data_IF_325169685444
#
_entry.id   IF_325169685444
#
_cell.length_a   1.000
_cell.length_b   1.000
_cell.length_c   1.000
_cell.angle_alpha   90.00
_cell.angle_beta   90.00
_cell.angle_gamma   90.00
#
_symmetry.space_group_name_H-M   'P 1'
#
loop_
_entity.id
_entity.type
_entity.pdbx_description
1 polymer ?
#
# COMPACT_ATOMS: atom_id res chain seq x y z
N UNK A 1 -6.30 -26.69 -20.76
CA UNK A 1 -6.42 -25.25 -21.58
C UNK A 1 -5.58 -24.18 -20.72
N UNK A 2 -4.34 -23.60 -21.34
CA UNK A 2 -3.49 -22.88 -21.31
C UNK A 2 -4.37 -21.37 -21.73
N UNK A 3 -5.49 -21.17 -21.19
CA UNK A 3 -6.11 -20.28 -21.75
C UNK A 3 -4.93 -18.59 -21.07
N UNK A 4 -4.37 -18.10 -21.94
CA UNK A 4 -3.85 -16.71 -22.85
C UNK A 4 -4.35 -16.22 -21.90
N UNK A 5 -3.20 -15.81 -21.08
CA UNK A 5 -2.58 -14.49 -20.73
C UNK A 5 -3.23 -13.00 -21.95
N UNK A 6 -4.29 -12.64 -22.07
CA UNK A 6 -4.22 -11.33 -23.17
C UNK A 6 -3.34 -10.92 -23.36
N UNK A 7 -2.30 -11.10 -23.99
CA UNK A 7 -1.51 -10.34 -24.90
C UNK A 7 -2.00 -9.05 -25.34
N UNK A 8 -2.52 -8.19 -24.47
CA UNK A 8 -2.40 -6.87 -25.04
C UNK A 8 -1.46 -6.37 -25.66
N UNK A 9 -1.65 -6.03 -26.83
CA UNK A 9 -0.28 -5.75 -27.52
C UNK A 9 0.25 -4.19 -26.83
N UNK A 10 1.58 -4.02 -27.02
CA UNK A 10 2.37 -3.16 -26.89
C UNK A 10 1.81 -1.19 -27.42
N UNK A 11 1.01 -1.76 -28.66
CA UNK A 11 0.32 -0.81 -29.10
C UNK A 11 -0.65 -0.14 -28.50
N UNK A 12 -1.60 -0.63 -27.17
CA UNK A 12 -2.36 -0.37 -26.67
C UNK A 12 -2.03 0.34 -24.87
N UNK A 13 -1.26 1.56 -24.87
CA UNK A 13 -0.33 2.59 -24.70
C UNK A 13 -1.61 3.32 -23.58
N UNK A 14 -2.49 3.19 -24.40
CA UNK A 14 -4.03 3.63 -24.27
C UNK A 14 -4.95 2.93 -23.10
N UNK A 15 -3.80 1.63 -22.67
CA UNK A 15 -3.81 1.07 -21.97
C UNK A 15 -3.32 1.27 -20.48
N UNK A 16 -3.86 1.90 -19.58
CA UNK A 16 -3.38 2.74 -17.87
C UNK A 16 -2.56 1.50 -17.10
N UNK A 17 -3.17 0.83 -17.71
CA UNK A 17 -2.31 -0.53 -16.78
C UNK A 17 -0.38 -0.19 -16.61
N UNK A 18 0.15 -0.28 -17.58
CA UNK A 18 1.51 0.03 -17.66
C UNK A 18 1.92 1.38 -16.86
N UNK A 19 1.38 2.12 -16.42
CA UNK A 19 1.06 3.35 -15.24
C UNK A 19 1.48 2.37 -13.79
N UNK A 20 0.19 1.65 -13.68
CA UNK A 20 0.07 0.83 -12.19
C UNK A 20 1.40 -0.02 -12.00
N UNK A 21 2.05 -0.60 -12.99
CA UNK A 21 3.24 -1.73 -13.15
C UNK A 21 4.26 -0.89 -12.74
N UNK A 22 4.78 0.21 -13.36
CA UNK A 22 5.35 1.32 -13.61
C UNK A 22 5.98 1.43 -11.96
N UNK A 23 4.63 1.74 -11.32
CA UNK A 23 3.95 2.21 -10.08
C UNK A 23 5.11 1.51 -9.01
N UNK A 24 4.52 0.31 -9.30
CA UNK A 24 5.31 -0.80 -8.34
C UNK A 24 6.47 -0.79 -8.48
N UNK A 25 7.23 -1.47 -9.64
CA UNK A 25 8.77 -1.38 -9.51
C UNK A 25 9.08 0.08 -8.85
N UNK A 26 8.47 1.41 -9.56
CA UNK A 26 9.13 2.74 -8.76
C UNK A 26 8.89 2.74 -7.25
N UNK A 27 8.00 1.99 -6.36
CA UNK A 27 7.74 1.72 -5.40
C UNK A 27 9.07 1.11 -4.62
N UNK A 28 8.93 -0.73 -5.46
CA UNK A 28 10.07 -1.08 -5.11
C UNK A 28 11.39 -0.36 -4.98
N UNK A 29 11.85 0.71 -5.63
CA UNK A 29 12.97 1.72 -5.71
C UNK A 29 12.78 2.26 -4.34
N UNK A 30 11.73 2.80 -4.45
CA UNK A 30 11.77 3.70 -2.98
C UNK A 30 11.48 2.94 -1.97
N UNK A 31 11.54 1.72 -1.23
CA UNK A 31 11.51 0.69 -0.61
C UNK A 31 12.55 0.05 -0.37
N UNK A 32 13.58 -0.19 -1.05
CA UNK A 32 14.73 -1.21 -1.16
C UNK A 32 15.58 0.24 -1.96
N UNK A 33 15.93 1.12 -2.10
CA UNK A 33 16.78 2.17 -2.99
C UNK A 33 17.92 2.00 -2.84
N UNK A 34 18.96 1.43 -1.33
CA UNK A 34 20.19 1.32 -1.30
C UNK A 34 20.54 -0.29 -1.95
N UNK A 35 19.66 -1.27 -2.11
CA UNK A 35 19.45 -2.70 -2.03
C UNK A 35 19.07 -3.17 -3.92
N UNK A 36 18.44 -2.17 -4.21
CA UNK A 36 17.40 -2.42 -5.62
C UNK A 36 18.09 -1.22 -6.72
N UNK A 37 18.16 0.10 -6.30
CA UNK A 37 18.84 0.82 -7.44
C UNK A 37 20.32 1.79 -7.55
N UNK A 38 20.91 1.77 -6.07
CA UNK A 38 22.01 2.31 -6.24
C UNK A 38 22.74 1.43 -7.03
N UNK A 39 23.07 0.24 -6.56
CA UNK A 39 23.69 -0.85 -7.33
C UNK A 39 23.57 -0.82 -8.55
N UNK A 40 22.56 0.01 -9.52
CA UNK A 40 22.74 -0.45 -11.25
C UNK A 40 23.87 0.90 -11.15
N UNK A 41 23.93 0.07 -12.54
CA UNK A 41 24.93 0.98 -13.03
C UNK A 41 24.43 2.20 -14.35
N UNK A 42 24.93 2.95 -14.25
CA UNK A 42 24.55 4.32 -14.73
C UNK A 42 23.81 4.16 -16.18
N UNK A 43 23.99 3.52 -16.78
CA UNK A 43 23.39 2.82 -18.16
C UNK A 43 22.04 2.39 -18.35
N UNK A 44 21.81 1.30 -17.03
CA UNK A 44 20.75 0.43 -16.38
C UNK A 44 19.76 2.02 -16.40
N UNK A 45 20.22 2.65 -15.09
CA UNK A 45 19.58 3.64 -14.08
C UNK A 45 18.87 4.68 -15.65
N UNK A 46 19.46 5.58 -16.24
CA UNK A 46 19.02 6.16 -17.37
C UNK A 46 18.18 5.52 -18.31
N UNK A 47 18.31 4.23 -18.83
CA UNK A 47 17.49 3.35 -19.21
C UNK A 47 15.54 2.79 -18.49
N UNK A 48 15.87 2.99 -17.13
CA UNK A 48 14.38 3.10 -16.22
C UNK A 48 13.99 4.56 -16.27
N UNK A 49 14.56 5.72 -15.91
CA UNK A 49 14.38 7.17 -16.06
C UNK A 49 13.80 7.26 -17.41
N UNK A 50 14.18 7.26 -18.19
CA UNK A 50 13.38 7.13 -19.82
C UNK A 50 12.02 6.99 -19.88
N UNK A 51 12.34 5.01 -19.27
CA UNK A 51 10.66 4.62 -19.56
C UNK A 51 9.96 5.05 -18.69
N UNK A 52 10.07 5.39 -17.67
CA UNK A 52 8.92 6.06 -17.00
C UNK A 52 8.94 7.42 -16.74
N UNK A 53 9.56 7.92 -17.76
CA UNK A 53 9.33 9.15 -18.69
C UNK A 53 8.25 9.38 -20.12
N UNK A 54 8.18 8.13 -20.21
CA UNK A 54 7.21 7.58 -21.50
C UNK A 54 5.84 7.90 -20.86
N UNK A 55 5.87 7.23 -19.50
CA UNK A 55 4.33 7.15 -18.91
C UNK A 55 3.40 8.45 -18.71
N UNK A 56 4.77 9.52 -18.75
CA UNK A 56 3.44 10.96 -18.57
C UNK A 56 2.76 10.95 -20.01
N UNK A 57 2.74 9.90 -20.67
CA UNK A 57 1.60 10.07 -22.04
C UNK A 57 0.05 9.08 -21.49
N UNK A 58 0.40 8.56 -20.71
CA UNK A 58 -0.55 8.60 -19.70
C UNK A 58 -1.42 9.26 -19.01
N UNK A 59 -2.70 9.66 -19.38
CA UNK A 59 -3.65 10.71 -18.58
C UNK A 59 -4.39 9.60 -17.31
N UNK A 60 -4.05 9.29 -16.19
CA UNK A 60 -4.30 8.88 -15.26
C UNK A 60 -5.89 9.06 -14.80
N UNK A 61 -6.66 8.11 -14.93
CA UNK A 61 -8.02 8.24 -14.55
C UNK A 61 -7.94 9.04 -12.30
N UNK A 62 -9.18 9.89 -12.85
CA UNK A 62 -9.38 11.10 -11.54
C UNK A 62 -9.50 9.98 -10.35
N UNK A 63 -8.56 9.23 -9.89
CA UNK A 63 -9.29 8.29 -8.51
C UNK A 63 -7.30 7.84 -7.80
N UNK A 64 -7.85 7.02 -7.01
CA UNK A 64 -6.00 6.23 -6.67
C UNK A 64 -5.36 6.04 -7.81
N UNK A 65 -5.49 6.32 -9.31
CA UNK A 65 -4.35 6.69 -9.90
C UNK A 65 -3.60 7.63 -9.97
N UNK A 66 -3.80 8.54 -9.71
CA UNK A 66 -3.20 9.94 -9.36
C UNK A 66 -1.84 9.36 -8.64
N UNK A 67 -1.78 8.55 -7.39
CA UNK A 67 -0.80 8.13 -6.78
C UNK A 67 0.39 6.99 -7.54
N UNK A 68 -0.05 6.54 -8.72
CA UNK A 68 0.66 5.75 -9.64
C UNK A 68 2.00 6.68 -10.16
N UNK A 69 1.01 7.72 -11.22
CA UNK A 69 1.72 8.98 -11.57
C UNK A 69 2.91 9.74 -10.29
N UNK A 70 1.89 9.63 -9.30
CA UNK A 70 3.04 10.94 -8.30
C UNK A 70 4.35 10.23 -7.68
N UNK A 71 4.05 8.73 -7.32
CA UNK A 71 5.11 7.64 -7.04
C UNK A 71 6.06 7.60 -7.94
N UNK A 72 5.65 7.52 -9.57
CA UNK A 72 7.04 7.20 -10.19
C UNK A 72 7.21 8.25 -10.24
N UNK A 73 7.01 10.03 -10.25
CA UNK A 73 7.99 11.15 -10.48
C UNK A 73 8.41 11.44 -9.21
N UNK A 74 7.97 10.65 -7.86
CA UNK A 74 8.62 11.23 -6.78
C UNK A 74 9.79 10.27 -6.30
N UNK A 75 9.81 8.99 -7.02
CA UNK A 75 11.23 8.40 -7.52
C UNK A 75 12.24 8.63 -8.28
N UNK A 76 11.45 9.15 -9.27
CA UNK A 76 12.50 9.95 -10.71
C UNK A 76 13.82 11.07 -9.65
N UNK A 77 12.64 12.25 -8.83
CA UNK A 77 13.48 13.43 -8.06
C UNK A 77 14.24 12.55 -7.34
N UNK A 78 13.79 11.33 -6.75
CA UNK A 78 14.81 11.28 -5.52
C UNK A 78 16.06 10.44 -6.17
N UNK A 79 15.54 9.89 -7.35
CA UNK A 79 16.62 9.04 -7.94
C UNK A 79 17.48 10.22 -9.03
N UNK A 80 17.64 11.82 -8.46
CA UNK A 80 18.56 12.91 -9.40
C UNK A 80 17.95 13.37 -11.11
N UNK A 81 16.82 11.89 -11.40
CA UNK A 81 16.25 12.26 -12.62
C UNK A 81 15.18 14.02 -12.30
N UNK A 82 14.99 14.20 -13.77
CA UNK A 82 13.76 15.06 -14.26
C UNK A 82 12.60 14.71 -13.51
N UNK A 83 11.65 15.06 -13.10
CA UNK A 83 10.56 14.84 -12.87
C UNK A 83 9.83 15.91 -13.20
N UNK A 84 8.33 15.78 -12.87
CA UNK A 84 7.01 16.09 -13.12
C UNK A 84 6.41 16.82 -11.97
N UNK A 85 6.93 17.50 -11.49
CA UNK A 85 6.58 18.46 -9.99
C UNK A 85 4.95 18.60 -10.08
N UNK A 86 4.52 19.18 -11.16
CA UNK A 86 2.96 19.58 -10.95
C UNK A 86 1.76 17.68 -11.40
N UNK A 87 2.36 16.76 -11.38
CA UNK A 87 1.78 15.82 -11.17
C UNK A 87 1.99 15.33 -10.04
N UNK A 88 3.06 15.21 -9.39
CA UNK A 88 3.25 15.15 -8.09
C UNK A 88 2.31 16.20 -6.66
N UNK A 89 2.30 17.53 -7.17
CA UNK A 89 1.65 18.47 -6.24
C UNK A 89 -0.28 18.49 -6.73
N UNK A 90 -0.09 17.82 -7.64
CA UNK A 90 -1.74 17.76 -7.61
C UNK A 90 -2.35 16.74 -7.16
N UNK A 91 -1.49 15.32 -7.29
CA UNK A 91 -1.86 14.45 -6.58
C UNK A 91 -1.74 14.85 -5.14
N UNK A 92 -0.80 14.99 -4.27
CA UNK A 92 -0.83 15.53 -2.81
C UNK A 92 -2.09 16.56 -2.64
N UNK A 93 -2.74 17.15 -3.45
CA UNK A 93 -3.69 17.81 -3.27
C UNK A 93 -4.83 17.46 -3.24
N UNK A 94 -5.14 16.58 -4.18
CA UNK A 94 -6.40 15.55 -4.04
C UNK A 94 -6.71 14.57 -3.04
N UNK A 95 -5.80 13.91 -2.86
CA UNK A 95 -5.30 12.76 -1.98
C UNK A 95 -5.89 13.76 -0.88
N UNK A 96 -5.65 14.82 -0.21
CA UNK A 96 -6.16 15.39 0.85
C UNK A 96 -7.40 16.31 0.63
N UNK A 97 -7.62 16.21 -0.62
CA UNK A 97 -9.30 16.55 -0.67
C UNK A 97 -10.25 15.27 -0.25
N UNK A 98 -9.72 13.94 -0.59
CA UNK A 98 -10.66 13.29 -0.59
C UNK A 98 -10.27 12.32 0.65
N UNK A 99 -9.76 12.84 1.78
CA UNK A 99 -9.88 12.35 2.88
C UNK A 99 -11.16 11.85 3.21
N UNK A 100 -11.72 11.42 3.81
CA UNK A 100 -12.98 11.01 4.55
C UNK A 100 -13.11 11.23 6.04
N UNK A 101 -11.97 11.09 6.57
CA UNK A 101 -11.82 10.53 8.07
C UNK A 101 -11.24 9.16 8.67
N UNK A 102 -10.90 9.07 9.80
CA UNK A 102 -10.55 8.20 10.72
C UNK A 102 -9.76 7.28 10.08
N UNK A 103 -8.63 7.42 8.92
CA UNK A 103 -7.43 7.30 7.79
C UNK A 103 -8.16 6.17 6.72
N UNK A 104 -9.72 6.74 6.26
CA UNK A 104 -10.36 6.32 4.96
C UNK A 104 -9.95 7.53 4.06
N UNK A 105 -10.09 6.93 2.72
CA UNK A 105 -9.82 7.43 1.32
C UNK A 105 -11.22 7.62 0.78
N UNK A 106 -11.68 8.79 0.54
CA UNK A 106 -12.58 8.35 -1.42
C UNK A 106 -11.72 8.25 -2.57
N UNK A 107 -12.23 7.45 -3.16
CA UNK A 107 -11.47 6.86 -4.37
C UNK A 107 -11.52 7.61 -5.36
N UNK A 108 -11.36 9.01 -5.85
CA UNK A 108 -11.97 9.93 -6.39
C UNK A 108 -13.18 10.59 -5.51
N UNK A 109 -14.33 11.64 -6.50
CA UNK A 109 -15.09 12.25 -6.27
C UNK A 109 -16.46 11.36 -5.09
N UNK A 110 -16.17 9.97 -5.51
CA UNK A 110 -17.03 8.69 -4.96
C UNK A 110 -16.53 8.22 -3.64
N UNK A 111 -16.95 7.83 -2.40
CA UNK A 111 -16.56 7.37 -1.36
C UNK A 111 -16.90 5.55 -1.77
N UNK A 112 -15.81 4.68 -1.80
CA UNK A 112 -16.31 3.10 -1.92
C UNK A 112 -15.64 2.82 -1.20
N UNK A 113 -16.64 2.20 0.22
CA UNK A 113 -16.09 1.31 1.36
C UNK A 113 -15.39 -0.05 0.79
N UNK A 114 -14.00 -0.03 0.41
CA UNK A 114 -13.09 -1.02 0.04
C UNK A 114 -11.79 -1.03 0.65
N UNK A 115 -10.84 -2.22 0.53
CA UNK A 115 -9.34 -2.05 0.78
C UNK A 115 -8.45 -0.77 0.04
N UNK A 116 -8.90 0.40 -0.92
CA UNK A 116 -7.70 0.56 -1.66
C UNK A 116 -7.22 1.63 -1.32
N UNK A 117 -8.00 2.20 0.52
CA UNK A 117 -6.83 2.96 1.33
C UNK A 117 -5.44 2.02 1.72
N UNK A 118 -5.66 0.65 1.59
CA UNK A 118 -4.71 -0.20 2.10
C UNK A 118 -3.58 -0.55 0.48
N UNK A 119 -4.85 -0.79 -0.42
CA UNK A 119 -3.47 -0.95 -1.35
C UNK A 119 -2.76 0.30 -2.24
N UNK A 120 -3.21 1.02 -1.77
CA UNK A 120 -2.84 2.05 -2.62
C UNK A 120 -2.81 3.35 -1.68
N UNK A 121 -3.54 3.68 -1.36
CA UNK A 121 -3.59 5.40 -0.46
C UNK A 121 -2.41 5.42 0.88
N UNK A 122 -2.41 4.82 1.66
CA UNK A 122 -2.07 5.25 2.82
C UNK A 122 0.09 4.60 2.22
N UNK A 123 0.45 3.90 1.87
CA UNK A 123 1.76 3.11 1.40
C UNK A 123 2.17 4.21 0.68
N UNK A 124 1.39 4.40 -1.12
CA UNK A 124 2.12 5.54 -1.98
C UNK A 124 2.20 6.96 -1.59
N UNK A 125 0.90 6.84 -0.85
CA UNK A 125 1.02 8.49 -0.31
C UNK A 125 2.27 8.50 0.48
N UNK A 126 2.59 8.06 1.25
CA UNK A 126 3.59 8.13 2.73
C UNK A 126 5.25 8.36 1.66
N UNK A 127 5.10 7.52 0.64
CA UNK A 127 6.65 7.00 -0.04
C UNK A 127 6.45 8.22 -0.80
N UNK A 128 5.55 8.32 -1.65
CA UNK A 128 5.26 9.60 -2.32
C UNK A 128 6.24 11.17 -1.75
N UNK A 129 5.39 11.36 -0.21
CA UNK A 129 6.14 12.53 0.68
C UNK A 129 7.10 12.13 0.97
N UNK A 130 7.40 11.25 0.82
CA UNK A 130 8.85 10.49 1.87
C UNK A 130 10.12 10.94 0.50
N UNK A 131 9.97 10.73 -0.60
CA UNK A 131 10.99 10.53 -1.51
C UNK A 131 10.84 12.03 -2.08
N UNK A 132 9.80 13.06 -2.06
CA UNK A 132 10.49 14.44 -2.26
C UNK A 132 10.80 15.24 -0.78
N UNK A 133 10.60 14.63 0.12
CA UNK A 133 11.40 15.45 1.35
C UNK A 133 13.16 14.72 0.85
N UNK A 134 13.32 13.59 0.58
CA UNK A 134 14.93 12.93 0.51
C UNK A 134 15.09 14.20 -0.80
N UNK A 135 14.44 14.33 -1.57
CA UNK A 135 15.22 15.09 -2.98
C UNK A 135 15.46 16.05 -2.82
N UNK A 136 14.65 16.82 -1.37
CA UNK A 136 14.71 18.14 -0.83
C UNK A 136 14.16 19.19 -2.18
N UNK A 137 12.96 18.74 -2.56
CA UNK A 137 12.05 19.53 -3.48
C UNK A 137 11.64 20.84 -2.71
N UNK A 138 12.07 21.79 -3.74
CA UNK A 138 11.64 22.90 -3.73
C UNK A 138 10.51 23.72 -4.21
N UNK A 139 9.48 23.36 -3.39
CA UNK A 139 7.90 23.79 -3.56
C UNK A 139 7.06 24.04 -3.19
N UNK A 140 6.36 24.60 -3.32
CA UNK A 140 4.89 25.50 -2.27
C UNK A 140 4.33 24.73 -1.58
N UNK A 141 4.30 23.50 -1.52
CA UNK A 141 3.80 22.66 -0.94
C UNK A 141 5.01 22.41 0.29
N UNK A 142 4.63 21.72 1.95
CA UNK A 142 5.07 21.53 2.78
C UNK A 142 5.51 19.75 2.83
N UNK A 143 5.81 19.33 1.88
CA UNK A 143 5.94 17.61 1.92
C UNK A 143 5.68 17.37 3.62
N UNK A 144 6.86 17.78 4.17
CA UNK A 144 6.92 17.33 5.35
C UNK A 144 5.76 17.31 6.40
N UNK A 145 4.96 18.60 6.31
CA UNK A 145 3.41 18.71 7.41
C UNK A 145 2.87 17.41 6.61
N UNK A 146 2.49 17.22 5.23
CA UNK A 146 1.79 16.46 4.66
C UNK A 146 2.30 15.07 4.98
N UNK A 147 3.67 14.79 5.34
CA UNK A 147 3.92 13.42 5.77
C UNK A 147 3.55 13.11 6.99
N UNK A 148 3.81 14.15 7.83
CA UNK A 148 3.53 13.90 9.38
C UNK A 148 1.89 13.86 9.93
N UNK A 149 0.94 14.41 8.77
CA UNK A 149 -0.41 14.32 8.75
C UNK A 149 -0.65 12.87 8.42
N UNK A 150 -0.39 12.39 7.46
CA UNK A 150 -0.49 10.97 6.60
C UNK A 150 -0.28 10.27 7.48
N UNK A 151 1.14 10.27 8.41
CA UNK A 151 1.43 9.17 9.00
C UNK A 151 1.13 8.80 10.14
N UNK A 152 0.16 9.95 10.56
CA UNK A 152 -0.51 9.87 11.29
C UNK A 152 -2.31 9.00 11.41
N UNK A 153 -2.90 9.54 9.94
CA UNK A 153 -3.71 9.04 9.12
C UNK A 153 -3.33 7.43 9.23
N UNK A 154 -2.36 7.26 8.71
CA UNK A 154 -2.22 5.73 8.47
C UNK A 154 -1.98 4.67 9.82
N UNK A 155 -1.29 5.82 11.20
CA UNK A 155 -1.33 4.95 12.26
C UNK A 155 -2.87 4.67 12.68
N UNK A 156 -3.84 5.44 12.31
CA UNK A 156 -5.28 5.24 12.94
C UNK A 156 -5.70 4.46 12.04
N UNK A 157 -5.73 4.19 10.57
CA UNK A 157 -6.07 3.25 9.78
C UNK A 157 -5.82 1.56 10.50
N UNK A 158 -4.16 1.87 10.73
CA UNK A 158 -3.73 0.75 11.33
C UNK A 158 -4.52 -0.10 12.54
N UNK A 159 -4.85 0.51 13.76
CA UNK A 159 -5.74 0.59 14.65
C UNK A 159 -6.92 -0.17 14.19
N UNK A 160 -7.02 0.31 12.96
CA UNK A 160 -8.75 0.03 12.59
C UNK A 160 -8.63 -1.55 11.98
N UNK A 161 -7.74 -1.52 11.32
CA UNK A 161 -7.00 -2.72 10.64
C UNK A 161 -6.62 -4.08 11.21
N UNK A 162 -5.82 -3.96 12.53
CA UNK A 162 -5.82 -5.22 13.41
C UNK A 162 -7.12 -5.17 14.43
N UNK A 163 -8.33 -4.45 14.63
CA UNK A 163 -9.07 -4.77 15.23
C UNK A 163 -10.50 -5.41 14.29
N UNK A 164 -10.01 -5.27 13.23
CA UNK A 164 -10.78 -6.09 12.12
C UNK A 164 -10.02 -8.18 11.97
N UNK A 165 -8.85 -8.10 12.37
CA UNK A 165 -8.75 -9.23 12.48
C UNK A 165 -9.42 -10.07 14.05
N UNK A 166 -10.06 -11.14 13.72
CA UNK A 166 -10.80 -11.81 14.59
C UNK A 166 -9.74 -12.89 14.96
N UNK A 167 -10.68 -13.47 16.55
CA UNK A 167 -9.61 -14.29 17.00
C UNK A 167 -8.76 -15.36 16.30
N UNK A 168 -9.47 -15.78 14.90
CA UNK A 168 -9.55 -17.05 14.60
C UNK A 168 -8.47 -16.76 12.83
N UNK A 169 -8.03 -15.31 12.83
CA UNK A 169 -7.47 -14.75 11.99
C UNK A 169 -8.05 -14.40 10.85
N UNK A 170 -9.64 -14.16 10.81
CA UNK A 170 -10.07 -13.55 10.03
C UNK A 170 -9.98 -12.41 9.65
N UNK A 171 -10.84 -11.81 8.55
CA UNK A 171 -11.04 -10.48 8.95
C UNK A 171 -12.08 -9.82 8.00
N UNK A 172 -12.92 -8.96 7.78
CA UNK A 172 -13.93 -8.36 7.05
C UNK A 172 -13.50 -8.19 5.71
N UNK A 173 -14.54 -9.05 4.49
CA UNK A 173 -14.62 -9.40 2.39
C UNK A 173 -15.71 -8.66 2.22
N UNK A 174 -15.08 -7.29 2.19
CA UNK A 174 -16.09 -6.62 0.92
C UNK A 174 -15.19 -5.71 0.34
N UNK A 175 -15.73 -5.01 -0.57
CA UNK A 175 -15.36 -3.88 -1.45
C UNK A 175 -14.35 -5.01 -2.91
N UNK A 176 -14.16 -4.33 -3.35
CA UNK A 176 -13.55 -4.96 -4.58
C UNK A 176 -12.01 -5.13 -4.29
N UNK A 177 -11.80 -5.93 -5.36
CA UNK A 177 -9.95 -6.35 -5.49
C UNK A 177 -9.67 -7.24 -4.14
N UNK A 178 -10.83 -7.95 -4.11
CA UNK A 178 -10.35 -8.70 -2.30
C UNK A 178 -9.43 -10.00 -2.89
N UNK A 179 -9.17 -10.57 -3.86
CA UNK A 179 -8.09 -11.28 -4.32
C UNK A 179 -6.27 -10.59 -4.54
N UNK A 180 -6.38 -9.49 -3.87
CA UNK A 180 -4.85 -9.28 -3.44
C UNK A 180 -5.08 -9.49 -1.87
N UNK A 181 -6.03 -10.04 -1.15
CA UNK A 181 -5.51 -10.91 0.06
C UNK A 181 -4.85 -10.25 1.30
N UNK A 182 -4.22 -10.32 1.31
CA UNK A 182 -3.13 -10.10 2.46
C UNK A 182 -2.81 -8.37 2.47
N UNK A 183 -2.82 -8.03 1.00
CA UNK A 183 -2.64 -6.71 0.92
C UNK A 183 -3.68 -5.82 1.80
N UNK A 184 -4.35 -6.07 2.08
CA UNK A 184 -5.90 -5.69 2.89
C UNK A 184 -5.05 -4.93 4.37
N UNK A 185 -4.01 -5.86 4.60
CA UNK A 185 -3.45 -5.71 5.81
C UNK A 185 -1.79 -4.76 5.63
N UNK A 186 -1.55 -4.32 4.38
CA UNK A 186 -0.22 -3.77 3.93
C UNK A 186 -0.04 -2.53 5.22
N UNK A 187 -0.96 -1.62 5.58
CA UNK A 187 -0.71 -0.32 6.16
C UNK A 187 -0.04 -0.68 7.48
N UNK A 188 -0.70 -2.09 8.07
CA UNK A 188 -0.35 -2.37 9.33
C UNK A 188 0.92 -3.07 9.21
N UNK A 189 1.37 -3.83 8.09
CA UNK A 189 2.69 -3.58 8.12
C UNK A 189 3.74 -2.75 7.63
N UNK A 190 3.26 -1.71 6.85
CA UNK A 190 3.94 -0.70 6.59
C UNK A 190 4.22 -0.12 7.95
N UNK A 191 3.78 0.25 8.84
CA UNK A 191 3.97 0.62 9.92
C UNK A 191 4.84 -0.04 11.10
N UNK A 192 4.59 -1.58 10.73
CA UNK A 192 5.70 -2.00 11.70
C UNK A 192 7.44 -1.90 10.82
N UNK A 193 7.26 -1.97 9.89
CA UNK A 193 8.64 -2.20 9.12
C UNK A 193 9.19 -0.42 9.12
N UNK A 194 8.11 0.02 9.44
CA UNK A 194 8.63 2.01 9.34
C UNK A 194 9.17 2.14 10.90
N UNK A 195 8.93 1.06 11.54
CA UNK A 195 8.56 1.20 13.01
C UNK A 195 8.49 2.29 13.93
N UNK A 196 7.45 2.48 13.46
CA UNK A 196 6.03 3.45 13.56
C UNK A 196 4.99 3.38 13.82
N UNK A 197 4.64 2.22 14.94
CA UNK A 197 3.66 1.54 15.30
C UNK A 197 2.80 2.65 16.35
N UNK A 198 1.15 2.54 15.96
CA UNK A 198 0.92 3.41 17.48
C UNK A 198 1.02 3.11 18.40
N UNK A 199 1.17 3.92 19.28
CA UNK A 199 1.51 3.46 21.15
C UNK A 199 0.32 2.23 21.55
N UNK A 200 -0.82 2.49 20.76
CA UNK A 200 -1.67 1.26 21.15
C UNK A 200 -2.10 -0.07 20.77
N UNK A 201 -0.53 -0.36 19.78
CA UNK A 201 -0.16 -1.60 19.51
C UNK A 201 1.24 -1.78 19.48
N UNK A 202 1.37 -2.66 19.71
CA UNK A 202 3.37 -3.45 20.60
C UNK A 202 3.14 -4.57 19.12
N UNK A 203 4.80 -4.61 19.35
CA UNK A 203 5.20 -5.83 17.83
C UNK A 203 4.63 -7.26 18.07
N UNK A 204 4.38 -7.29 19.32
CA UNK A 204 4.12 -8.87 19.41
C UNK A 204 2.95 -9.17 19.18
N UNK A 205 1.49 -7.83 19.27
CA UNK A 205 0.47 -8.08 18.67
C UNK A 205 0.13 -7.96 17.17
N UNK A 206 1.05 -7.31 16.62
CA UNK A 206 0.82 -6.56 15.02
C UNK A 206 1.72 -8.11 14.66
N UNK A 207 2.36 -8.63 14.61
CA UNK A 207 3.14 -9.46 14.59
C UNK A 207 1.91 -11.13 14.61
N UNK A 208 1.22 -11.20 15.68
CA UNK A 208 0.28 -12.22 16.02
C UNK A 208 -0.95 -11.87 14.72
N UNK A 209 -1.47 -10.73 15.00
CA UNK A 209 -2.03 -10.57 13.91
C UNK A 209 -1.79 -10.59 12.64
N UNK A 210 -0.73 -10.27 11.93
CA UNK A 210 -0.42 -10.63 10.47
C UNK A 210 -0.19 -12.15 10.53
N UNK A 211 0.43 -12.79 11.39
CA UNK A 211 0.88 -14.05 11.24
C UNK A 211 -0.51 -14.94 11.32
N UNK A 212 -1.53 -14.99 12.02
CA UNK A 212 -3.03 -15.61 12.02
C UNK A 212 -3.63 -15.21 10.61
N UNK A 213 -3.89 -14.10 10.62
CA UNK A 213 -4.38 -13.98 8.98
C UNK A 213 -3.54 -14.55 7.78
N UNK A 214 -1.77 -14.57 8.18
CA UNK A 214 -1.45 -15.51 6.52
C UNK A 214 -1.61 -16.75 6.85
N UNK A 215 -1.78 -17.64 8.14
CA UNK A 215 -2.17 -19.09 8.21
C UNK A 215 -3.52 -19.18 8.20
N UNK A 216 -4.32 -18.75 8.33
CA UNK A 216 -6.07 -18.71 8.33
C UNK A 216 -6.20 -18.43 6.49
N UNK A 217 -5.47 -17.44 5.73
CA UNK A 217 -5.65 -17.50 4.55
C UNK A 217 -4.73 -18.36 3.33
N UNK A 218 -3.51 -18.91 3.84
CA UNK A 218 -2.42 -19.56 2.65
C UNK A 218 -2.33 -20.88 3.56
N UNK A 219 -2.78 -21.23 4.42
CA UNK A 219 -3.17 -22.87 5.15
C UNK A 219 -3.95 -23.68 3.93
N UNK A 220 -4.76 -23.03 3.16
CA UNK A 220 -6.19 -23.49 2.40
C UNK A 220 -5.29 -23.77 1.21
N UNK A 221 -5.12 -25.73 0.81
CA UNK A 221 -4.73 -25.88 -0.11
C UNK A 221 -4.88 -25.77 -1.65
N UNK A 222 -5.66 -24.79 -2.05
CA UNK A 222 -6.18 -24.63 -3.06
C UNK A 222 -5.47 -23.06 -3.68
N UNK A 223 -4.82 -22.64 -2.78
CA UNK A 223 -4.38 -20.88 -3.14
C UNK A 223 -3.20 -21.30 -4.14
N UNK A 224 -3.11 -22.37 -4.34
CA UNK A 224 -1.48 -22.51 -5.38
C UNK A 224 -2.41 -23.30 -6.49
N UNK A 225 -2.27 -23.01 -7.69
CA UNK A 225 -2.60 -24.22 -8.73
C UNK A 225 -1.21 -25.47 -8.96
N UNK A 226 -1.50 -26.15 -9.70
CA UNK A 226 0.02 -27.70 -9.84
C UNK A 226 1.48 -26.81 -9.96
N UNK A 227 1.42 -25.84 -10.76
CA UNK A 227 2.65 -25.08 -11.56
C UNK A 227 3.12 -24.82 -9.99
N UNK A 228 2.46 -23.86 -8.72
CA UNK A 228 2.97 -23.35 -7.97
C UNK A 228 2.65 -21.80 -7.77
N UNK A 229 1.84 -21.34 -8.66
CA UNK A 229 1.48 -20.07 -8.70
C UNK A 229 -0.34 -20.09 -8.21
N UNK A 230 -0.26 -19.06 -7.46
CA UNK A 230 -1.24 -18.48 -6.76
C UNK A 230 -2.56 -18.23 -7.82
N UNK A 231 -3.98 -19.23 -7.42
CA UNK A 231 -5.01 -18.95 -7.96
C UNK A 231 -5.80 -18.04 -7.70
N UNK A 232 -6.76 -17.31 -8.70
CA UNK A 232 -7.34 -16.11 -8.13
C UNK A 232 -8.59 -16.72 -7.42
N UNK A 233 -8.63 -15.95 -6.22
CA UNK A 233 -9.55 -15.69 -4.62
C UNK A 233 -8.46 -15.16 -3.59
N UNK A 234 -9.85 -14.88 -2.84
CA UNK A 234 -9.45 -14.88 -1.47
C UNK A 234 -8.61 -15.51 -0.86
N UNK A 235 -9.45 -16.86 -0.57
CA UNK A 235 -8.85 -17.82 0.54
C UNK A 235 -8.96 -19.04 -0.49
N UNK A 236 -8.08 -19.61 -0.80
CA UNK A 236 -8.00 -20.47 -2.16
C UNK A 236 -8.64 -20.47 -3.48
N UNK A 237 -9.00 -21.20 -4.04
CA UNK A 237 -9.45 -20.67 -5.65
C UNK A 237 -11.38 -20.48 -5.36
N UNK A 238 -11.47 -19.42 -5.85
CA UNK A 238 -12.73 -18.63 -5.87
C UNK A 238 -13.02 -17.61 -7.26
N UNK A 239 -12.81 -17.73 -8.41
CA UNK A 239 -12.58 -17.41 -9.63
C UNK A 239 -13.95 -16.69 -9.82
N UNK A 240 -15.19 -16.54 -9.56
CA UNK A 240 -16.07 -15.21 -9.29
C UNK A 240 -15.95 -13.99 -8.21
N UNK A 241 -15.07 -14.33 -7.66
CA UNK A 241 -14.86 -12.80 -6.87
C UNK A 241 -13.81 -12.09 -7.44
N UNK A 242 -13.27 -12.58 -8.84
CA UNK A 242 -12.66 -11.34 -9.58
C UNK A 242 -13.42 -10.42 -10.08
N UNK A 243 -12.54 -8.68 -9.73
CA UNK A 243 -13.07 -8.11 -11.01
C UNK A 243 -12.73 -8.17 -12.34
N UNK A 244 -13.50 -7.33 -13.14
CA UNK A 244 -12.65 -7.49 -14.55
C UNK A 244 -11.15 -7.16 -14.96
N UNK A 245 -10.75 -6.20 -14.26
CA UNK A 245 -9.02 -6.11 -14.46
C UNK A 245 -8.33 -7.62 -13.40
N UNK A 246 -8.73 -8.55 -12.24
CA UNK A 246 -8.45 -9.25 -12.18
C UNK A 246 -7.15 -10.24 -12.87
N UNK A 247 -5.96 -10.40 -12.73
CA UNK A 247 -5.39 -11.68 -13.32
C UNK A 247 -4.37 -12.31 -12.58
N UNK A 248 -3.94 -12.96 -12.74
CA UNK A 248 -2.56 -14.04 -11.76
C UNK A 248 -1.74 -12.92 -11.37
N UNK A 249 -1.28 -12.22 -12.29
CA UNK A 249 -0.28 -11.25 -11.68
C UNK A 249 -0.63 -10.36 -10.22
N UNK A 250 -1.47 -9.79 -10.21
CA UNK A 250 -1.97 -8.58 -9.60
C UNK A 250 -1.99 -9.48 -8.10
N UNK A 251 -2.47 -10.96 -8.24
CA UNK A 251 -2.33 -11.65 -6.89
C UNK A 251 -1.49 -11.51 -5.95
N UNK A 252 -0.43 -11.38 -6.46
CA UNK A 252 0.96 -10.93 -6.06
C UNK A 252 1.03 -9.59 -4.99
N UNK A 253 0.18 -8.71 -5.19
CA UNK A 253 -0.08 -7.87 -3.65
C UNK A 253 0.04 -8.37 -3.18
N UNK A 254 -0.62 -9.18 -2.58
CA UNK A 254 -0.35 -10.03 -1.01
C UNK A 254 0.74 -9.89 -0.43
N UNK A 255 1.63 -9.73 -1.21
CA UNK A 255 3.24 -9.98 -1.01
C UNK A 255 4.01 -8.60 -0.02
N UNK A 256 2.85 -7.38 -0.48
CA UNK A 256 2.78 -5.95 0.01
C UNK A 256 2.67 -6.20 1.61
N UNK A 257 2.13 -6.95 2.66
CA UNK A 257 2.34 -7.54 3.58
C UNK A 257 2.96 -8.00 4.28
N UNK A 258 4.44 -8.28 3.26
CA UNK A 258 5.79 -9.07 3.93
C UNK A 258 6.23 -8.45 4.74
N UNK A 259 6.73 -6.97 4.27
CA UNK A 259 7.54 -6.09 4.46
C UNK A 259 8.05 -6.26 5.77
N UNK A 260 7.52 -6.47 6.74
CA UNK A 260 8.00 -6.39 8.08
C UNK A 260 9.36 -7.56 8.18
N UNK A 261 9.14 -8.47 6.95
CA UNK A 261 10.35 -9.72 6.90
C UNK A 261 11.73 -9.12 6.29
N UNK A 262 11.69 -7.65 6.01
CA UNK A 262 12.82 -6.94 5.88
C UNK A 262 13.41 -6.63 7.16
N UNK A 263 13.10 -6.46 8.13
CA UNK A 263 13.85 -6.81 9.54
C UNK A 263 14.43 -7.14 9.89
N UNK A 264 16.02 -6.94 10.67
CA UNK A 264 16.45 -7.79 11.68
C UNK A 264 15.96 -8.88 12.31
N UNK A 265 16.63 -9.74 12.23
CA UNK A 265 15.97 -10.86 12.88
C UNK A 265 16.34 -11.02 14.45
N UNK A 266 16.67 -10.28 14.87
CA UNK A 266 17.41 -9.68 16.28
C UNK A 266 16.57 -8.73 16.39
N UNK A 267 15.74 -7.55 15.87
CA UNK A 267 14.34 -6.74 16.19
C UNK A 267 13.49 -6.90 16.95
N UNK A 268 13.04 -6.29 17.75
CA UNK A 268 11.50 -6.03 18.62
C UNK A 268 10.52 -6.43 17.92
N UNK A 269 10.42 -6.51 16.66
CA UNK A 269 9.36 -6.95 16.14
C UNK A 269 9.04 -8.83 15.87
N UNK A 270 10.27 -9.00 16.16
CA UNK A 270 10.73 -10.37 16.27
C UNK A 270 10.94 -11.11 17.39
N UNK A 271 11.28 -10.75 18.27
CA UNK A 271 11.97 -10.76 19.49
C UNK A 271 10.89 -10.59 20.62
N UNK A 272 10.69 -9.73 20.68
CA UNK A 272 9.02 -9.07 21.66
C UNK A 272 8.11 -10.68 21.99
N UNK A 273 7.41 -10.96 22.82
CA UNK A 273 6.61 -11.89 23.65
C UNK A 273 5.35 -11.58 22.51
N UNK A 274 4.82 -12.66 22.09
CA UNK A 274 3.52 -12.51 21.39
C UNK A 274 2.57 -12.04 22.21
N UNK A 275 1.72 -11.23 21.44
CA UNK A 275 0.30 -10.40 22.63
C UNK A 275 -1.12 -10.68 21.66
N UNK A 276 -2.05 -10.87 22.60
CA UNK A 276 -2.74 -11.08 22.18
C UNK A 276 -3.51 -10.10 21.30
N UNK A 277 -4.37 -10.15 20.45
CA UNK A 277 -4.92 -8.83 19.62
C UNK A 277 -6.07 -8.16 19.83
N UNK A 278 -6.64 -7.02 19.87
CA UNK A 278 -7.66 -6.32 20.41
C UNK A 278 -8.94 -7.38 20.37
N UNK A 279 -9.18 -8.33 19.34
CA UNK A 279 -10.73 -8.81 19.33
C UNK A 279 -10.34 -9.85 20.46
N UNK A 280 -9.03 -11.04 20.22
CA UNK A 280 -8.84 -11.68 21.46
C UNK A 280 -8.75 -10.92 23.01
N UNK A 281 -8.56 -10.11 22.89
CA UNK A 281 -8.94 -9.46 24.39
C UNK A 281 -10.06 -9.25 24.94
N UNK A 282 -11.13 -8.50 23.57
CA UNK A 282 -12.31 -8.09 23.75
C UNK A 282 -12.69 -9.59 24.02
N UNK A 283 -12.69 -10.53 23.09
CA UNK A 283 -13.81 -12.17 23.42
C UNK A 283 -13.49 -12.71 24.54
N UNK A 284 -12.36 -12.12 25.10
CA UNK A 284 -11.73 -12.94 26.70
C UNK A 284 -12.27 -12.37 27.69
N UNK A 285 -13.08 -11.42 27.67
CA UNK A 285 -13.17 -9.92 28.90
C UNK A 285 -12.11 -9.82 29.34
N UNK A 286 -10.93 -9.78 28.27
CA UNK A 286 -10.04 -8.92 29.22
C UNK A 286 -9.56 -7.74 28.58
N UNK A 287 -9.18 -6.48 29.81
CA UNK A 287 -8.89 -4.59 29.14
C UNK A 287 -8.27 -4.49 27.70
N UNK A 288 -8.64 -3.62 27.08
CA UNK A 288 -7.75 -3.31 25.73
C UNK A 288 -8.12 -1.66 25.58
N UNK A 289 -7.29 -1.17 25.04
CA UNK A 289 -7.55 0.40 24.69
C UNK A 289 -8.96 0.74 23.83
N UNK A 290 -9.64 1.49 24.42
CA UNK A 290 -10.81 2.15 23.77
C UNK A 290 -10.78 2.94 22.82
N UNK A 291 -11.35 2.49 21.62
CA UNK A 291 -10.66 3.47 20.40
C UNK A 291 -11.48 4.95 20.03
N UNK A 292 -10.68 5.82 19.59
CA UNK A 292 -11.39 6.92 19.26
C UNK A 292 -11.27 7.28 18.26
N UNK A 293 -12.15 8.11 17.86
CA UNK A 293 -12.41 8.48 16.19
C UNK A 293 -11.29 9.84 16.53
N UNK A 294 -10.79 9.85 15.05
CA UNK A 294 -9.87 10.70 14.89
C UNK A 294 -10.39 11.91 14.42
N UNK A 295 -10.09 12.95 14.80
CA UNK A 295 -10.34 14.33 14.19
C UNK A 295 -8.74 15.13 13.67
N UNK A 296 -8.95 14.86 12.18
CA UNK A 296 -7.66 15.44 11.54
C UNK A 296 -8.29 17.06 11.74
N UNK A 297 -6.49 17.61 12.17
CA UNK A 297 -7.27 19.22 12.69
C UNK A 297 -6.87 20.25 11.22
N UNK A 298 -7.62 19.09 9.82
CA UNK A 298 -7.70 20.45 8.46
C UNK A 298 -8.57 21.20 8.55
N UNK A 299 -8.39 22.14 9.54
CA UNK A 299 -8.72 23.66 9.33
C UNK A 299 -9.17 23.91 7.85
N UNK A 300 -9.98 24.01 6.88
CA UNK A 300 -10.53 24.99 5.47
C UNK A 300 -9.06 25.46 5.50
N UNK A 301 -8.85 26.20 6.41
CA UNK A 301 -7.25 27.49 6.54
C UNK A 301 -5.98 27.37 5.70
N UNK A 302 -6.14 25.58 5.68
CA UNK A 302 -5.04 24.94 5.07
C UNK A 302 -5.00 24.52 3.73
N UNK A 303 -6.69 25.04 3.25
CA UNK A 303 -6.63 24.80 1.52
C UNK A 303 -6.37 25.79 1.05
N UNK A 304 -4.89 25.67 0.22
CA UNK A 304 -4.33 26.51 -0.89
C UNK A 304 -3.75 27.38 0.09
#
# INVERSE_FOLDING_TARGET
DLHSFPTRRSSDLEVCQNLVDAAYVAESFLRAYDTLWKPLDEVTKQRYLAEFRKLRKIDPPYTNWLLFSSTIESFMAKAGGEYDQYRVNSACRKIEEWYVGDGWYADGPSFAFDYYSSYVFHPMYLETLQAMIDAKANTRLDYKKYYDRELKRCQKYSIILERFVSPEGTFPVFGRSIPYRMAAMQPLALMAWYQTLPKDLTNGQVRNALTKVLHRMFDHQQNFNKGGYLTIGFCGSQPNVADWYTNNGSLYMTTLAFMPLGLPADHPFWTDPSQPTTQEKAWNGQAFPKDHHWKDDIQTKDKW
#
